data_IF_307640211005
#
_entry.id   IF_307640211005
#
_cell.length_a   1.000
_cell.length_b   1.000
_cell.length_c   1.000
_cell.angle_alpha   90.00
_cell.angle_beta   90.00
_cell.angle_gamma   90.00
#
_symmetry.space_group_name_H-M   'P 1'
#
loop_
_entity.id
_entity.type
_entity.pdbx_description
1 polymer ?
#
# COMPACT_ATOMS: atom_id res chain seq x y z
N UNK A 1 -39.45 49.43 -7.63
CA UNK A 1 -38.59 49.94 -8.94
C UNK A 1 -37.64 49.01 -9.33
N UNK A 2 -37.78 48.04 -10.29
CA UNK A 2 -36.88 47.92 -11.87
C UNK A 2 -35.47 47.85 -11.29
N UNK A 3 -34.64 46.48 -11.60
CA UNK A 3 -34.60 46.50 -13.13
C UNK A 3 -34.07 44.75 -12.75
N UNK A 4 -34.38 44.47 -13.96
CA UNK A 4 -34.21 42.43 -14.42
C UNK A 4 -32.81 42.68 -15.45
N UNK A 5 -31.27 42.09 -15.05
CA UNK A 5 -30.81 42.24 -15.98
C UNK A 5 -30.62 40.66 -16.55
N UNK A 6 -30.89 40.75 -17.78
CA UNK A 6 -31.10 39.26 -18.07
C UNK A 6 -29.60 39.00 -18.81
N UNK A 7 -29.04 37.27 -18.00
CA UNK A 7 -27.78 36.71 -19.20
C UNK A 7 -27.92 35.74 -19.70
N UNK A 8 -28.06 35.72 -20.92
CA UNK A 8 -27.81 35.29 -22.04
C UNK A 8 -27.25 33.70 -21.70
N UNK A 9 -27.47 32.87 -21.96
CA UNK A 9 -26.75 31.56 -22.00
C UNK A 9 -26.32 31.24 -23.43
N UNK A 10 -25.15 31.32 -24.21
CA UNK A 10 -24.99 30.84 -25.69
C UNK A 10 -24.70 29.53 -25.49
N UNK A 11 -25.43 28.44 -25.90
CA UNK A 11 -25.16 27.36 -26.63
C UNK A 11 -24.55 27.14 -27.04
N UNK A 12 -23.32 26.54 -27.07
CA UNK A 12 -22.06 26.29 -28.20
C UNK A 12 -22.31 24.69 -28.48
N UNK A 13 -22.94 24.21 -29.58
CA UNK A 13 -23.33 23.16 -30.07
C UNK A 13 -22.02 22.45 -31.03
N UNK A 14 -21.12 21.67 -30.32
CA UNK A 14 -19.82 21.31 -30.69
C UNK A 14 -20.23 19.66 -31.36
N UNK A 15 -19.90 19.61 -32.28
CA UNK A 15 -20.70 18.42 -33.95
C UNK A 15 -19.34 17.69 -33.42
N UNK A 16 -19.13 16.48 -33.48
CA UNK A 16 -18.47 15.45 -33.30
C UNK A 16 -18.33 14.53 -34.50
N UNK A 17 -17.53 14.53 -35.54
CA UNK A 17 -17.83 13.37 -36.76
C UNK A 17 -16.85 12.39 -36.08
N UNK A 18 -17.72 10.89 -36.30
CA UNK A 18 -17.08 9.83 -35.98
C UNK A 18 -16.48 9.80 -37.22
N UNK A 19 -15.31 9.02 -36.90
CA UNK A 19 -14.21 8.16 -38.15
C UNK A 19 -14.14 7.05 -36.94
N UNK A 20 -14.82 5.80 -37.70
CA UNK A 20 -14.88 4.45 -37.31
C UNK A 20 -13.35 3.84 -38.28
N UNK A 21 -12.29 3.94 -37.60
CA UNK A 21 -11.47 2.85 -38.49
C UNK A 21 -10.94 1.39 -38.00
N UNK A 22 -11.95 0.47 -38.26
CA UNK A 22 -11.78 -1.01 -37.10
C UNK A 22 -10.53 -1.20 -38.24
N UNK A 23 -9.25 -1.61 -37.62
CA UNK A 23 -8.28 -2.72 -38.09
C UNK A 23 -8.37 -4.45 -37.57
N UNK A 24 -8.83 -5.38 -38.10
CA UNK A 24 -8.43 -6.81 -37.65
C UNK A 24 -7.48 -7.08 -38.14
N UNK A 25 -6.63 -7.20 -37.27
CA UNK A 25 -5.18 -8.43 -37.24
C UNK A 25 -5.45 -9.50 -36.45
N UNK A 26 -5.97 -10.38 -37.53
CA UNK A 26 -5.78 -11.86 -37.29
C UNK A 26 -4.31 -12.36 -37.40
N UNK A 27 -4.01 -12.69 -35.69
CA UNK A 27 -2.63 -13.44 -35.99
C UNK A 27 -2.69 -15.19 -35.71
N UNK A 28 -2.21 -15.88 -37.47
CA UNK A 28 -2.28 -16.98 -37.08
C UNK A 28 -1.83 -18.38 -35.62
N UNK A 29 -2.38 -19.18 -35.25
CA UNK A 29 -1.60 -20.01 -34.66
C UNK A 29 -0.73 -20.72 -35.55
N UNK A 30 0.35 -20.99 -35.15
CA UNK A 30 1.59 -21.46 -35.95
C UNK A 30 1.48 -22.98 -35.57
N UNK A 31 0.97 -24.05 -35.61
CA UNK A 31 0.96 -25.52 -35.20
C UNK A 31 2.66 -25.98 -35.04
N UNK A 32 2.86 -26.26 -33.91
CA UNK A 32 4.18 -27.07 -33.11
C UNK A 32 4.73 -28.34 -34.11
N UNK A 33 5.86 -29.05 -34.66
CA UNK A 33 6.04 -30.12 -35.19
C UNK A 33 6.29 -31.02 -34.22
N UNK A 34 5.46 -32.28 -33.93
CA UNK A 34 5.66 -33.49 -32.93
C UNK A 34 6.65 -33.94 -33.83
N UNK A 35 7.90 -33.61 -33.28
CA UNK A 35 9.14 -34.63 -33.19
C UNK A 35 8.97 -36.34 -31.84
N UNK A 36 8.36 -37.28 -32.85
CA UNK A 36 8.78 -38.25 -32.25
C UNK A 36 10.41 -38.71 -32.00
N UNK A 37 10.86 -38.77 -30.77
CA UNK A 37 12.00 -38.98 -29.86
C UNK A 37 11.58 -40.55 -30.08
N UNK A 38 12.98 -41.29 -31.04
CA UNK A 38 13.84 -42.18 -30.83
C UNK A 38 14.16 -42.80 -29.86
N UNK A 39 14.17 -44.04 -29.35
CA UNK A 39 14.82 -44.56 -27.96
C UNK A 39 16.50 -44.87 -28.61
N UNK A 40 17.13 -44.37 -27.74
CA UNK A 40 18.34 -44.85 -27.94
C UNK A 40 19.15 -44.51 -26.89
N UNK A 41 19.79 -45.84 -26.21
CA UNK A 41 20.35 -47.04 -25.40
C UNK A 41 21.03 -46.65 -23.87
N UNK A 42 20.29 -47.43 -23.20
CA UNK A 42 21.11 -47.88 -22.34
C UNK A 42 22.20 -46.98 -21.93
N UNK A 43 22.33 -46.24 -21.28
CA UNK A 43 23.61 -46.03 -20.42
C UNK A 43 23.89 -46.50 -18.63
N UNK A 44 25.32 -47.14 -18.49
CA UNK A 44 25.76 -47.48 -16.89
C UNK A 44 25.26 -46.68 -15.94
N UNK A 45 24.33 -46.89 -14.92
CA UNK A 45 24.21 -46.12 -13.70
C UNK A 45 25.78 -46.11 -12.90
N UNK A 46 26.62 -45.32 -13.23
CA UNK A 46 27.72 -45.03 -12.30
C UNK A 46 27.34 -44.09 -10.93
N UNK A 47 27.62 -44.53 -10.09
CA UNK A 47 27.33 -45.02 -8.78
C UNK A 47 27.60 -42.88 -8.25
N UNK A 48 26.79 -42.41 -8.22
CA UNK A 48 26.84 -40.82 -8.09
C UNK A 48 27.95 -40.60 -6.31
N UNK A 49 29.15 -40.28 -6.43
CA UNK A 49 30.20 -39.33 -5.34
C UNK A 49 29.12 -38.65 -4.72
N UNK A 50 29.19 -38.38 -3.28
CA UNK A 50 28.70 -37.42 -2.45
C UNK A 50 29.06 -36.22 -2.94
N UNK A 51 28.95 -35.13 -3.63
CA UNK A 51 29.49 -33.81 -3.79
C UNK A 51 29.29 -33.10 -2.78
N UNK A 52 30.35 -32.16 -2.39
CA UNK A 52 29.96 -31.46 -0.96
C UNK A 52 29.03 -30.63 -0.76
N UNK A 53 27.91 -30.82 0.12
CA UNK A 53 26.84 -30.18 0.17
C UNK A 53 27.01 -28.69 0.82
N UNK A 54 26.34 -28.05 -0.44
CA UNK A 54 26.80 -26.68 -0.07
C UNK A 54 25.25 -26.13 0.77
N UNK A 55 25.51 -26.00 1.72
CA UNK A 55 24.39 -25.32 2.77
C UNK A 55 23.53 -24.34 1.85
N UNK A 56 22.53 -24.06 2.00
CA UNK A 56 22.18 -22.90 1.63
C UNK A 56 22.63 -21.36 1.94
N UNK A 57 23.09 -20.32 1.45
CA UNK A 57 23.42 -19.59 1.58
C UNK A 57 22.23 -18.70 2.37
N UNK A 58 21.98 -18.08 3.52
CA UNK A 58 21.29 -17.64 4.20
C UNK A 58 21.57 -16.70 3.51
N UNK A 59 20.68 -15.49 2.44
CA UNK A 59 21.23 -14.37 2.92
C UNK A 59 20.31 -13.57 3.44
N UNK A 60 21.34 -13.34 4.57
CA UNK A 60 20.61 -12.56 5.68
C UNK A 60 20.14 -11.25 5.19
N UNK A 61 19.11 -10.97 4.84
CA UNK A 61 18.59 -9.59 4.67
C UNK A 61 19.28 -8.62 6.05
N UNK A 62 19.69 -6.95 4.94
CA UNK A 62 20.66 -6.12 6.28
C UNK A 62 19.54 -6.22 7.34
N UNK A 63 19.87 -6.22 9.25
CA UNK A 63 19.19 -5.89 10.19
C UNK A 63 19.23 -4.21 9.85
N UNK A 64 18.06 -4.11 9.57
CA UNK A 64 17.53 -2.80 9.93
C UNK A 64 17.51 -2.10 10.70
N UNK A 65 17.98 -2.77 12.14
CA UNK A 65 18.15 -2.45 13.48
C UNK A 65 16.57 -2.04 14.16
N UNK A 66 15.56 -1.97 13.18
CA UNK A 66 14.29 -1.64 14.12
C UNK A 66 13.68 -3.20 14.44
N UNK A 67 12.91 -3.51 15.32
CA UNK A 67 12.24 -4.94 15.64
C UNK A 67 10.67 -4.37 15.38
N UNK A 68 10.19 -4.93 13.90
CA UNK A 68 8.84 -5.37 13.75
C UNK A 68 7.97 -5.82 15.08
N UNK A 69 7.40 -4.81 15.77
CA UNK A 69 6.27 -5.72 15.99
C UNK A 69 5.64 -7.24 16.03
N UNK A 70 5.84 -8.23 16.89
CA UNK A 70 4.66 -9.57 16.60
C UNK A 70 3.32 -9.74 16.38
N UNK A 71 2.58 -8.85 16.90
CA UNK A 71 1.40 -8.36 16.86
C UNK A 71 0.78 -6.87 16.56
N UNK A 72 -0.61 -6.86 16.39
CA UNK A 72 -0.78 -5.49 16.37
C UNK A 72 -1.43 -4.94 17.14
N UNK A 73 -1.79 -5.58 18.51
CA UNK A 73 -1.85 -5.11 19.71
C UNK A 73 -0.32 -4.17 20.23
N UNK A 74 0.72 -4.59 20.18
CA UNK A 74 2.05 -4.12 20.51
C UNK A 74 2.19 -2.41 19.97
N UNK A 75 1.31 -2.02 18.57
CA UNK A 75 1.92 -0.78 18.25
C UNK A 75 1.31 0.22 18.69
N UNK A 76 -0.07 -0.64 20.06
CA UNK A 76 -0.98 0.40 20.63
C UNK A 76 -0.58 0.76 21.66
N UNK A 77 -1.09 1.52 22.64
CA UNK A 77 -1.13 2.02 24.09
C UNK A 77 -2.47 1.72 24.14
N UNK A 78 -2.18 1.25 25.97
CA UNK A 78 -3.56 -0.01 25.91
C UNK A 78 -5.00 1.26 25.96
N UNK A 79 -5.18 2.32 26.19
CA UNK A 79 -5.76 3.86 26.04
C UNK A 79 -5.94 3.98 24.45
N UNK A 80 -5.50 3.52 23.57
CA UNK A 80 -5.66 3.73 22.35
C UNK A 80 -6.58 2.69 21.16
N UNK A 81 -5.71 1.22 22.10
CA UNK A 81 -5.83 -0.07 21.79
C UNK A 81 -7.72 0.13 22.42
N UNK A 82 -7.90 0.19 23.42
CA UNK A 82 -9.50 0.19 24.36
C UNK A 82 -10.03 0.86 23.33
N UNK A 83 -9.74 2.12 22.50
CA UNK A 83 -10.78 3.01 21.59
C UNK A 83 -11.12 1.95 20.78
N UNK A 84 -10.31 1.75 19.67
CA UNK A 84 -10.28 1.12 18.43
C UNK A 84 -11.04 0.20 18.45
N UNK A 85 -10.77 -0.86 20.03
CA UNK A 85 -11.84 -1.82 20.29
C UNK A 85 -13.49 -1.52 20.25
N UNK A 86 -13.77 -0.54 20.54
CA UNK A 86 -14.92 -0.05 21.06
C UNK A 86 -15.56 1.03 19.74
N UNK A 87 -14.97 1.45 19.10
CA UNK A 87 -15.11 2.63 18.20
C UNK A 87 -15.61 1.48 16.95
N UNK A 88 -14.76 0.84 16.30
CA UNK A 88 -14.29 0.11 14.85
C UNK A 88 -13.64 -1.16 15.04
N UNK A 89 -14.56 -2.44 16.01
CA UNK A 89 -13.98 -4.02 15.94
C UNK A 89 -13.96 -4.27 14.33
N UNK A 90 -13.67 -5.95 13.97
CA UNK A 90 -12.36 -5.93 14.86
C UNK A 90 -11.19 -5.68 14.41
N UNK A 91 -9.95 -5.93 14.97
CA UNK A 91 -8.94 -5.99 14.68
C UNK A 91 -8.45 -7.02 13.43
N UNK A 92 -8.22 -6.57 12.63
CA UNK A 92 -7.63 -7.96 11.15
C UNK A 92 -8.72 -8.98 11.11
N UNK A 93 -10.20 -8.56 10.80
CA UNK A 93 -10.96 -8.21 10.03
C UNK A 93 -10.32 -9.58 8.50
N UNK A 94 -10.66 -11.05 8.58
CA UNK A 94 -10.35 -11.45 7.14
C UNK A 94 -10.86 -10.82 5.71
N UNK A 95 -12.05 -10.28 5.59
CA UNK A 95 -12.37 -9.57 4.56
C UNK A 95 -11.65 -8.30 4.37
N UNK A 96 -11.18 -7.95 4.90
CA UNK A 96 -10.27 -6.20 4.79
C UNK A 96 -9.29 -6.69 4.00
N UNK A 97 -9.49 -5.94 2.91
CA UNK A 97 -8.24 -5.96 1.61
C UNK A 97 -7.85 -4.28 1.38
N UNK A 98 -8.40 -3.12 2.29
CA UNK A 98 -7.53 -2.12 2.24
C UNK A 98 -6.33 -1.94 2.71
N UNK A 99 -5.86 -1.20 1.70
CA UNK A 99 -4.18 -1.25 1.66
C UNK A 99 -3.81 0.09 2.78
N UNK A 100 -2.39 -0.06 3.11
CA UNK A 100 -2.12 1.14 4.24
C UNK A 100 -1.39 2.28 3.36
N UNK A 101 -1.71 2.39 2.09
CA UNK A 101 -1.26 3.59 1.11
C UNK A 101 -1.75 3.30 -0.19
N UNK A 102 -2.23 4.37 -1.10
CA UNK A 102 -1.60 4.23 -2.41
C UNK A 102 -0.85 4.42 -3.40
N UNK A 103 0.18 5.32 -2.63
CA UNK A 103 1.38 5.47 -3.21
C UNK A 103 2.19 4.28 -3.69
N UNK A 104 2.47 4.76 -4.74
CA UNK A 104 3.06 3.53 -5.46
C UNK A 104 4.29 2.82 -4.98
N UNK A 105 5.91 4.45 -4.61
CA UNK A 105 6.85 3.76 -4.00
C UNK A 105 6.63 3.00 -2.44
N UNK A 106 5.55 3.57 -1.55
CA UNK A 106 5.78 3.10 -0.61
C UNK A 106 4.99 1.30 -0.87
N UNK A 107 4.01 1.28 -1.46
CA UNK A 107 3.92 -0.05 -1.45
C UNK A 107 5.02 -1.17 -2.12
N UNK A 108 5.79 -0.02 -2.95
CA UNK A 108 7.04 -1.37 -3.77
C UNK A 108 8.49 -1.28 -2.01
N UNK A 109 8.19 -0.75 -0.89
CA UNK A 109 8.85 -0.50 0.38
C UNK A 109 8.08 -2.18 1.26
N UNK A 110 6.70 -1.81 1.09
CA UNK A 110 5.81 -3.17 1.86
C UNK A 110 6.11 -4.21 0.94
N UNK A 111 5.80 -4.02 0.14
CA UNK A 111 5.96 -5.36 -0.95
C UNK A 111 7.87 -6.04 -0.92
N UNK A 112 8.78 -5.14 -0.26
CA UNK A 112 9.93 -5.56 -0.62
C UNK A 112 10.77 -7.00 -0.08
N UNK A 113 9.58 -7.49 0.87
CA UNK A 113 10.34 -8.31 1.48
C UNK A 113 11.25 -8.43 2.66
N UNK A 114 11.04 -6.56 3.20
CA UNK A 114 10.98 -6.21 4.75
C UNK A 114 10.16 -6.42 5.54
N UNK A 115 10.73 -7.28 6.66
CA UNK A 115 10.06 -7.21 7.95
C UNK A 115 8.55 -6.26 7.87
N UNK A 116 7.62 -6.84 7.87
CA UNK A 116 6.27 -5.90 7.79
C UNK A 116 5.09 -6.48 8.69
N UNK A 117 4.76 -5.92 9.74
CA UNK A 117 3.35 -6.04 10.34
C UNK A 117 2.45 -5.58 9.62
N UNK A 118 0.97 -5.90 9.10
CA UNK A 118 -0.10 -5.20 8.74
C UNK A 118 -1.20 -5.58 9.88
N UNK A 119 -1.79 -4.72 10.21
CA UNK A 119 -3.14 -4.26 10.95
C UNK A 119 -4.12 -3.83 9.98
N UNK A 120 -5.27 -4.15 10.54
CA UNK A 120 -6.60 -2.75 10.23
C UNK A 120 -7.50 -3.16 10.92
N UNK A 121 -8.48 -1.95 11.40
CA UNK A 121 -9.37 -2.06 12.05
C UNK A 121 -11.28 -1.78 11.22
N UNK A 122 -11.75 -2.44 11.71
CA UNK A 122 -13.19 -2.28 10.91
C UNK A 122 -13.84 -3.73 10.40
N UNK A 123 -14.69 -3.81 9.88
CA UNK A 123 -14.84 -4.94 8.66
C UNK A 123 -15.35 -4.00 7.24
N UNK A 124 -15.01 -5.22 6.09
CA UNK A 124 -15.05 -4.75 4.98
C UNK A 124 -16.63 -3.35 4.62
N UNK A 125 -16.30 -2.09 4.74
CA UNK A 125 -17.04 -1.27 4.27
C UNK A 125 -16.30 0.27 4.24
N UNK A 126 -17.40 0.75 3.66
CA UNK A 126 -16.86 2.59 3.75
C UNK A 126 -16.17 3.09 5.00
N UNK A 127 -15.86 2.23 5.48
CA UNK A 127 -15.50 2.94 7.58
C UNK A 127 -14.38 2.23 8.19
N UNK A 128 -13.13 2.36 7.93
CA UNK A 128 -11.89 1.82 8.61
C UNK A 128 -10.84 2.21 8.69
N UNK A 129 -9.93 1.87 8.66
CA UNK A 129 -8.50 2.05 8.41
C UNK A 129 -7.88 0.82 7.91
N UNK A 130 -6.35 0.72 7.70
CA UNK A 130 -5.15 -0.30 7.68
C UNK A 130 -3.67 0.35 7.76
N UNK A 131 -2.89 -0.30 8.51
CA UNK A 131 -1.63 0.49 9.24
C UNK A 131 -0.81 -0.65 8.90
N UNK A 132 0.58 -0.49 8.13
CA UNK A 132 2.22 -1.96 8.40
C UNK A 132 3.07 -0.60 9.20
N UNK A 133 3.62 -1.81 9.96
CA UNK A 133 4.88 -0.75 10.21
C UNK A 133 5.85 -1.95 9.31
N UNK A 134 6.81 -1.12 8.72
CA UNK A 134 7.61 -2.12 7.72
C UNK A 134 9.16 -1.77 8.41
N UNK A 135 9.88 -2.06 8.65
CA UNK A 135 11.61 -1.97 8.60
C UNK A 135 12.11 -1.44 7.54
N UNK A 136 12.87 -0.52 7.62
CA UNK A 136 13.53 0.48 6.11
C UNK A 136 14.92 0.64 6.72
N UNK A 137 15.89 0.79 5.82
CA UNK A 137 17.29 1.53 6.09
C UNK A 137 16.84 2.66 6.18
N UNK A 138 18.07 3.68 6.69
CA UNK A 138 17.81 5.00 6.99
C UNK A 138 17.97 5.88 5.59
N UNK A 139 18.83 5.26 4.78
CA UNK A 139 18.69 6.28 3.33
C UNK A 139 17.94 6.10 2.35
N UNK A 140 16.82 5.08 2.88
CA UNK A 140 15.44 4.61 2.40
C UNK A 140 14.41 5.95 2.71
N UNK A 141 14.95 6.36 4.44
CA UNK A 141 13.50 7.31 4.41
C UNK A 141 13.92 8.70 3.27
N UNK A 142 14.60 9.01 3.55
CA UNK A 142 15.01 10.13 2.43
C UNK A 142 14.40 10.67 1.13
N UNK A 143 14.73 9.33 0.71
CA UNK A 143 14.22 9.10 -0.12
C UNK A 143 12.18 9.21 -0.31
N UNK A 144 11.86 8.68 0.46
CA UNK A 144 10.68 8.41 0.53
C UNK A 144 10.13 9.55 1.32
N UNK A 145 10.37 10.24 1.92
CA UNK A 145 9.55 11.85 2.42
C UNK A 145 9.90 12.80 0.74
N UNK A 146 10.85 12.49 0.11
CA UNK A 146 10.80 13.22 -0.81
C UNK A 146 10.00 12.69 -2.12
N UNK A 147 9.77 11.58 -1.68
CA UNK A 147 8.90 11.26 -3.29
C UNK A 147 7.24 11.15 -2.15
N UNK A 148 6.83 11.18 -1.09
CA UNK A 148 6.07 11.96 -0.31
C UNK A 148 5.69 13.51 -1.34
N UNK A 149 6.70 13.86 -0.57
CA UNK A 149 6.76 15.34 -0.78
C UNK A 149 6.09 15.95 -2.53
N UNK A 150 6.70 15.02 -3.10
CA UNK A 150 6.40 14.93 -4.92
C UNK A 150 5.28 14.99 -4.98
N UNK A 151 4.20 14.04 -4.36
CA UNK A 151 3.25 13.72 -4.42
C UNK A 151 2.12 14.30 -3.82
N UNK A 152 1.98 15.00 -2.89
CA UNK A 152 1.61 16.43 -2.34
C UNK A 152 1.39 16.32 -0.77
N UNK A 153 1.85 15.14 -0.38
CA UNK A 153 1.81 15.50 1.42
C UNK A 153 2.61 16.44 1.68
N UNK A 154 1.65 16.98 2.83
CA UNK A 154 2.40 18.02 4.33
C UNK A 154 3.36 16.78 4.84
N UNK A 155 4.15 17.17 5.16
CA UNK A 155 5.38 16.62 5.68
C UNK A 155 5.72 17.62 6.80
N UNK A 156 6.07 17.10 8.56
CA UNK A 156 6.49 18.00 9.39
C UNK A 156 7.06 16.98 10.56
N UNK A 157 7.90 17.48 11.46
CA UNK A 157 8.89 17.12 12.02
C UNK A 157 7.35 16.65 13.71
N UNK A 158 7.75 15.23 14.16
CA UNK A 158 7.27 14.53 14.77
C UNK A 158 8.62 12.86 16.01
N UNK A 159 7.75 13.76 16.96
CA UNK A 159 8.27 12.29 17.67
C UNK A 159 10.10 11.87 17.49
N UNK A 160 10.66 12.86 16.97
CA UNK A 160 12.13 12.29 16.43
C UNK A 160 12.26 11.99 14.73
N UNK A 161 11.34 11.67 14.44
CA UNK A 161 10.93 11.50 13.16
C UNK A 161 9.86 12.42 12.33
N UNK A 162 9.67 12.49 11.10
CA UNK A 162 9.27 13.23 9.84
C UNK A 162 7.69 12.18 9.97
N UNK A 163 6.20 12.85 10.30
CA UNK A 163 5.19 12.77 9.22
C UNK A 163 4.62 13.50 8.18
N UNK A 164 4.49 12.77 7.80
CA UNK A 164 3.41 13.35 6.09
C UNK A 164 1.79 12.69 6.17
N UNK A 165 1.21 13.92 5.55
CA UNK A 165 -0.20 13.36 5.48
C UNK A 165 -0.71 14.23 4.57
N UNK A 166 -2.21 13.38 3.73
CA UNK A 166 -2.99 13.99 2.74
C UNK A 166 -4.31 13.85 3.50
N UNK A 167 -5.34 14.20 3.03
CA UNK A 167 -6.40 14.06 3.10
C UNK A 167 -7.13 14.86 1.77
N UNK A 168 -8.31 13.85 1.44
CA UNK A 168 -9.19 14.23 0.34
C UNK A 168 -10.19 13.59 0.90
N UNK A 169 -11.32 14.92 0.19
CA UNK A 169 -13.18 14.94 0.60
C UNK A 169 -13.56 14.57 -0.63
N UNK A 170 -14.37 13.43 -0.59
CA UNK A 170 -15.50 13.00 -2.33
C UNK A 170 -16.81 13.33 -2.07
N UNK A 171 -17.15 12.76 -3.25
CA UNK A 171 -18.91 12.62 -2.94
C UNK A 171 -18.80 11.36 -3.76
N UNK A 172 -19.52 10.17 -2.99
CA UNK A 172 -19.97 8.74 -3.89
C UNK A 172 -21.34 9.32 -5.20
N UNK A 173 -21.31 8.12 -5.83
CA UNK A 173 -22.42 8.30 -6.90
C UNK A 173 -23.76 8.21 -6.15
N UNK A 174 -24.06 8.01 -4.95
CA UNK A 174 -25.09 7.91 -4.46
C UNK A 174 -25.33 9.17 -3.53
N UNK A 175 -24.77 10.15 -3.96
CA UNK A 175 -24.45 12.00 -3.31
C UNK A 175 -24.10 11.68 -1.89
N UNK A 176 -23.24 10.72 -1.60
CA UNK A 176 -22.55 10.59 0.25
C UNK A 176 -21.29 10.97 -0.18
N UNK A 177 -21.03 12.11 1.02
CA UNK A 177 -19.83 12.84 1.41
C UNK A 177 -19.10 11.41 1.92
N UNK A 178 -18.05 11.54 1.55
CA UNK A 178 -16.68 10.38 2.46
C UNK A 178 -15.52 11.54 2.38
N UNK A 179 -15.07 10.97 3.68
CA UNK A 179 -13.54 11.67 3.91
C UNK A 179 -12.26 10.40 3.97
N UNK A 180 -10.97 10.19 2.87
CA UNK A 180 -10.25 9.24 3.20
C UNK A 180 -8.91 10.46 3.91
N UNK A 181 -7.75 10.05 3.89
CA UNK A 181 -6.65 10.34 3.87
C UNK A 181 -5.60 8.91 3.81
N UNK A 182 -4.23 9.86 4.41
CA UNK A 182 -2.84 8.78 4.70
C UNK A 182 -1.95 9.12 5.54
N UNK A 183 -1.17 9.33 6.30
CA UNK A 183 -0.91 9.46 7.37
C UNK A 183 0.67 8.42 7.25
N UNK A 184 1.68 8.81 6.84
CA UNK A 184 2.76 8.43 7.08
C UNK A 184 4.29 9.02 8.32
N UNK A 185 4.66 8.21 8.73
CA UNK A 185 5.52 8.40 9.61
C UNK A 185 6.90 7.74 9.35
N UNK A 186 7.38 8.43 9.03
CA UNK A 186 9.49 7.90 9.18
C UNK A 186 9.89 7.86 10.37
N UNK A 187 10.16 6.93 10.91
CA UNK A 187 11.25 6.98 12.42
C UNK A 187 12.43 6.42 12.14
N UNK A 188 13.55 6.24 13.26
CA UNK A 188 14.92 5.71 13.20
C UNK A 188 14.57 4.18 13.01
N UNK A 189 15.11 3.43 11.68
CA UNK A 189 14.91 2.06 10.90
C UNK A 189 13.43 1.66 11.20
N UNK A 190 12.30 2.37 10.62
CA UNK A 190 11.28 1.95 10.23
C UNK A 190 10.30 3.03 9.78
N UNK A 191 9.17 2.71 8.70
CA UNK A 191 8.17 3.16 8.35
C UNK A 191 6.61 3.06 8.69
N UNK A 192 5.71 3.85 9.48
CA UNK A 192 4.45 3.80 9.60
C UNK A 192 3.67 3.72 8.59
N UNK A 193 2.72 3.10 7.54
CA UNK A 193 1.77 4.24 6.43
C UNK A 193 0.57 3.51 7.26
N UNK A 194 -0.36 4.37 7.24
CA UNK A 194 -1.56 3.89 7.31
C UNK A 194 -2.65 4.76 6.50
N UNK A 195 -3.48 4.16 5.87
CA UNK A 195 -4.60 5.14 5.16
C UNK A 195 -5.91 4.79 5.74
N UNK A 196 -6.88 5.30 5.67
CA UNK A 196 -8.44 5.44 6.42
C UNK A 196 -9.45 5.82 5.17
N UNK A 197 -10.67 5.43 5.61
CA UNK A 197 -11.86 5.87 5.02
C UNK A 197 -12.47 6.43 6.41
N UNK A 198 -13.04 7.33 6.36
CA UNK A 198 -14.44 8.07 7.42
C UNK A 198 -13.88 7.73 8.68
N UNK A 199 -13.56 6.80 9.18
CA UNK A 199 -12.65 6.91 10.42
C UNK A 199 -10.86 6.72 10.83
N UNK A 200 -10.74 8.11 11.21
CA UNK A 200 -9.58 8.53 11.78
C UNK A 200 -9.49 8.94 12.66
N UNK A 201 -8.91 7.96 13.77
CA UNK A 201 -9.52 8.47 15.46
C UNK A 201 -7.75 9.58 15.67
N UNK A 202 -8.19 10.42 16.17
CA UNK A 202 -7.37 11.89 17.10
C UNK A 202 -6.71 11.14 17.56
N UNK A 203 -4.94 11.56 17.32
CA UNK A 203 -3.87 11.09 18.06
C UNK A 203 -3.66 9.46 17.37
N UNK A 204 -4.04 9.23 16.54
CA UNK A 204 -3.48 7.15 16.03
C UNK A 204 -2.25 7.23 15.62
N UNK A 205 -1.51 8.32 15.03
CA UNK A 205 -0.58 8.09 14.61
C UNK A 205 1.08 8.63 15.60
N UNK A 206 0.14 9.99 16.87
CA UNK A 206 1.07 9.95 17.68
C UNK A 206 0.92 9.10 18.54
N UNK A 207 -0.24 8.25 18.93
CA UNK A 207 0.39 6.59 19.77
C UNK A 207 0.95 5.97 19.97
N UNK A 208 0.86 5.41 18.23
CA UNK A 208 2.04 4.44 17.76
C UNK A 208 3.63 4.79 17.36
N UNK A 209 3.85 6.28 17.27
CA UNK A 209 4.69 6.60 17.35
C UNK A 209 5.55 6.96 19.10
N UNK A 210 4.76 7.44 19.62
CA UNK A 210 5.17 7.29 21.30
C UNK A 210 5.48 5.49 21.44
N UNK A 211 5.02 4.92 21.36
CA UNK A 211 4.51 3.41 21.84
C UNK A 211 5.50 2.59 21.17
N UNK A 212 6.31 3.14 19.58
CA UNK A 212 7.34 2.39 19.41
C UNK A 212 8.76 2.71 19.32
N UNK A 213 8.79 3.83 19.46
CA UNK A 213 10.04 5.18 19.74
C UNK A 213 10.34 5.96 21.04
N UNK A 214 9.56 4.74 22.38
CA UNK A 214 9.71 5.48 23.52
C UNK A 214 10.90 4.79 24.05
#
# INVERSE_FOLDING_TARGET
MRLFDDVRVKRVTVAIAALATVALLATGCRPEPSGTPEPTASATLDKPTPGPSVSPIETELPDAGFDVPASCEQIYSAAMLSRLQSENPPLNDPGVTMLSTENADLLEVIHSGAPTLRCSWGQPSEFGLATNVTAIEAEQAADIESALQSAGFGCEALGGGTVCRIEQRGITLDDQEYTRGETHYLGDGAIVTTAWINFSPDGYTEDIVSTLWS
#
